data_IF_973949517918
#
_entry.id   IF_973949517918
#
_cell.length_a   1.000
_cell.length_b   1.000
_cell.length_c   1.000
_cell.angle_alpha   90.00
_cell.angle_beta   90.00
_cell.angle_gamma   90.00
#
_symmetry.space_group_name_H-M   'P 1'
#
loop_
_entity.id
_entity.type
_entity.pdbx_description
1 polymer ?
#
# COMPACT_ATOMS: atom_id res chain seq x y z
N UNK A 1 -16.78 -10.78 -7.05
CA UNK A 1 -16.65 -9.91 -8.72
C UNK A 1 -15.46 -9.37 -8.55
N UNK A 2 -14.19 -9.59 -9.31
CA UNK A 2 -13.21 -8.58 -9.51
C UNK A 2 -13.02 -7.87 -10.67
N UNK A 3 -12.91 -6.24 -10.60
CA UNK A 3 -12.98 -5.95 -11.65
C UNK A 3 -11.82 -4.77 -11.92
N UNK A 4 -11.12 -4.54 -12.92
CA UNK A 4 -9.71 -3.62 -13.30
C UNK A 4 -10.15 -2.25 -13.49
N UNK A 5 -9.01 -1.61 -12.49
CA UNK A 5 -9.35 -0.14 -13.29
C UNK A 5 -7.53 0.30 -13.33
N UNK A 6 -7.62 1.64 -14.09
CA UNK A 6 -6.71 1.92 -14.09
C UNK A 6 -6.44 3.19 -13.45
N UNK A 7 -5.50 3.58 -13.17
CA UNK A 7 -4.87 5.22 -12.31
C UNK A 7 -3.87 5.78 -13.11
N UNK A 8 -4.07 6.05 -14.02
CA UNK A 8 -2.90 6.76 -15.21
C UNK A 8 -1.60 6.42 -15.10
N UNK A 9 -0.68 7.11 -15.79
CA UNK A 9 0.70 6.64 -15.67
C UNK A 9 0.99 5.46 -15.85
N UNK A 10 0.51 4.18 -16.78
CA UNK A 10 0.70 2.61 -16.35
C UNK A 10 0.31 1.85 -15.42
N UNK A 11 0.08 2.36 -14.22
CA UNK A 11 -0.40 1.84 -13.29
C UNK A 11 -1.84 1.48 -13.46
N UNK A 12 -2.08 0.05 -12.90
CA UNK A 12 -3.50 -0.68 -12.96
C UNK A 12 -3.57 -1.39 -11.31
N UNK A 13 -4.77 -1.25 -11.13
CA UNK A 13 -5.27 -2.60 -9.93
C UNK A 13 -6.40 -2.95 -10.20
N UNK A 14 -6.79 -3.76 -9.13
CA UNK A 14 -8.05 -4.76 -8.99
C UNK A 14 -8.97 -4.57 -8.03
N UNK A 15 -9.96 -4.54 -8.31
CA UNK A 15 -10.86 -4.41 -7.06
C UNK A 15 -11.55 -5.85 -7.16
N UNK A 16 -11.75 -6.48 -5.65
CA UNK A 16 -11.93 -7.45 -5.55
C UNK A 16 -13.19 -7.17 -4.69
N UNK A 17 -14.58 -8.11 -4.83
CA UNK A 17 -15.50 -7.57 -3.96
C UNK A 17 -16.11 -9.18 -3.82
N UNK A 18 -15.75 -9.52 -2.19
CA UNK A 18 -16.26 -10.84 -1.77
C UNK A 18 -17.57 -10.32 -0.83
N UNK A 19 -17.91 -11.16 0.10
CA UNK A 19 -19.17 -11.27 1.01
C UNK A 19 -18.66 -10.39 2.41
N UNK A 20 -17.39 -10.11 2.08
CA UNK A 20 -17.45 -8.94 3.52
C UNK A 20 -16.56 -7.54 3.28
N UNK A 21 -15.78 -7.78 2.19
CA UNK A 21 -15.18 -6.75 1.71
C UNK A 21 -15.03 -6.56 0.49
N UNK A 22 -14.90 -4.88 -0.16
CA UNK A 22 -14.21 -4.62 -0.93
C UNK A 22 -12.51 -4.23 -0.71
N UNK A 23 -11.94 -4.73 -1.83
CA UNK A 23 -10.55 -4.71 -1.56
C UNK A 23 -9.95 -4.29 -2.98
N UNK A 24 -9.12 -2.94 -2.74
CA UNK A 24 -8.13 -2.41 -3.94
C UNK A 24 -6.91 -2.89 -3.95
N UNK A 25 -6.34 -3.51 -4.72
CA UNK A 25 -5.00 -4.15 -5.05
C UNK A 25 -4.34 -3.00 -6.02
N UNK A 26 -3.39 -2.38 -5.98
CA UNK A 26 -2.90 -1.14 -6.70
C UNK A 26 -1.07 -1.48 -6.90
N UNK A 27 -0.73 -1.45 -8.03
CA UNK A 27 0.99 -1.87 -7.87
C UNK A 27 1.12 -0.08 -8.58
N UNK A 28 2.09 0.01 -7.80
CA UNK A 28 2.71 1.17 -7.57
C UNK A 28 4.14 1.97 -7.71
N UNK A 29 4.95 1.06 -7.80
CA UNK A 29 6.40 1.01 -7.62
C UNK A 29 6.86 2.65 -7.72
N UNK A 30 7.01 3.07 -6.58
CA UNK A 30 7.39 4.53 -6.08
C UNK A 30 8.29 4.77 -5.46
N UNK A 31 9.22 5.33 -5.34
CA UNK A 31 10.54 5.55 -4.27
C UNK A 31 9.61 6.39 -2.49
N UNK A 32 10.28 5.92 -1.52
CA UNK A 32 10.47 6.86 -0.57
C UNK A 32 11.21 7.41 0.02
N UNK A 33 11.07 8.14 0.66
CA UNK A 33 12.45 8.56 1.36
C UNK A 33 12.61 8.14 2.82
N UNK A 34 13.94 7.36 2.21
CA UNK A 34 14.47 6.57 2.76
C UNK A 34 15.02 7.10 4.72
N UNK A 35 15.02 8.54 4.93
CA UNK A 35 15.30 8.99 5.92
C UNK A 35 14.06 8.89 7.07
N UNK A 36 13.02 8.61 6.79
CA UNK A 36 12.05 8.73 7.26
C UNK A 36 11.16 7.38 7.94
N UNK A 37 11.86 6.26 7.10
CA UNK A 37 11.65 4.91 7.64
C UNK A 37 12.16 4.09 8.71
N UNK A 38 10.93 3.22 9.25
CA UNK A 38 11.60 2.54 10.70
C UNK A 38 11.59 1.24 9.80
N UNK A 39 12.20 0.35 9.75
CA UNK A 39 12.19 -0.95 9.83
C UNK A 39 11.39 -1.90 10.97
N UNK A 40 11.57 -1.65 12.25
CA UNK A 40 10.68 -1.89 12.66
C UNK A 40 8.98 -2.08 12.63
N UNK A 41 8.71 -1.02 11.19
CA UNK A 41 7.09 -1.25 11.41
C UNK A 41 6.44 -2.59 10.20
N UNK A 42 7.48 -3.35 9.85
CA UNK A 42 7.21 -4.65 9.06
C UNK A 42 6.25 -5.52 9.93
N UNK A 43 5.14 -5.72 9.85
CA UNK A 43 4.38 -6.27 10.25
C UNK A 43 4.61 -7.85 10.03
N UNK A 44 5.09 -8.16 8.39
CA UNK A 44 5.91 -9.22 7.75
C UNK A 44 7.05 -8.73 7.29
N UNK A 45 8.02 -10.13 7.07
CA UNK A 45 9.44 -9.39 6.28
C UNK A 45 9.84 -10.86 5.79
N UNK A 46 10.48 -10.62 4.36
CA UNK A 46 11.24 -11.16 3.78
C UNK A 46 12.67 -11.44 3.63
N UNK A 47 13.83 -11.62 3.84
CA UNK A 47 15.09 -11.18 3.74
C UNK A 47 16.06 -11.59 3.05
N UNK A 48 16.61 -11.45 1.72
CA UNK A 48 17.67 -11.83 0.87
C UNK A 48 18.99 -11.19 0.82
N UNK A 49 19.88 -11.21 1.25
CA UNK A 49 21.09 -10.36 1.52
C UNK A 49 20.83 -9.01 1.05
N UNK A 50 21.13 -7.73 0.76
CA UNK A 50 20.56 -6.68 0.85
C UNK A 50 19.79 -5.98 0.59
N UNK A 51 18.48 -7.01 0.24
CA UNK A 51 17.28 -6.56 -0.08
C UNK A 51 15.88 -7.20 0.74
N UNK A 52 15.10 -6.63 1.63
CA UNK A 52 14.07 -6.76 2.70
C UNK A 52 12.61 -6.89 1.79
N UNK A 53 11.78 -7.37 1.94
CA UNK A 53 10.15 -7.25 1.42
C UNK A 53 9.96 -7.22 2.81
N UNK A 54 8.99 -6.11 2.78
CA UNK A 54 8.31 -5.82 4.12
C UNK A 54 6.93 -5.57 3.44
N UNK A 55 5.93 -6.17 4.16
CA UNK A 55 4.48 -5.60 4.16
C UNK A 55 4.40 -4.79 5.88
N UNK A 56 3.62 -3.39 5.36
CA UNK A 56 3.37 -3.05 6.61
C UNK A 56 2.16 -2.59 6.56
N UNK A 57 1.25 -2.00 7.94
CA UNK A 57 -0.07 -1.92 8.04
C UNK A 57 0.35 -0.42 7.98
N UNK A 58 -0.29 0.39 7.21
CA UNK A 58 -0.08 2.12 7.46
C UNK A 58 -1.25 2.72 7.74
N UNK A 59 -2.59 2.00 8.00
CA UNK A 59 -3.13 2.29 8.99
C UNK A 59 -4.49 0.87 8.77
N UNK A 60 -5.67 1.47 9.52
CA UNK A 60 -6.88 0.03 9.34
C UNK A 60 -7.06 -0.91 8.02
N UNK A 61 -7.08 0.04 6.69
CA UNK A 61 -7.92 -0.14 5.94
C UNK A 61 -6.71 0.02 4.53
N UNK A 62 -5.43 0.42 4.79
CA UNK A 62 -4.23 0.31 3.77
C UNK A 62 -3.38 -0.19 4.41
N UNK A 63 -2.76 -1.54 3.69
CA UNK A 63 -1.53 -2.13 3.57
C UNK A 63 -0.88 -1.85 2.46
N UNK A 64 1.05 -2.07 2.87
CA UNK A 64 1.63 -1.93 1.50
C UNK A 64 2.45 -2.32 2.06
N UNK A 65 3.57 -3.31 0.36
CA UNK A 65 4.07 -4.07 0.37
C UNK A 65 5.43 -3.11 -0.05
N UNK A 66 6.53 -3.29 0.58
CA UNK A 66 7.56 -2.62 0.43
C UNK A 66 9.14 -3.56 0.00
N UNK A 67 10.13 -3.24 -0.76
CA UNK A 67 11.19 -3.25 -1.07
C UNK A 67 12.13 -2.19 -0.08
N UNK A 68 12.92 -2.64 0.77
CA UNK A 68 14.31 -2.01 1.27
C UNK A 68 15.72 -2.21 0.71
N UNK A 69 16.44 -1.55 0.66
CA UNK A 69 17.59 -1.64 0.41
C UNK A 69 18.35 -0.86 1.26
N UNK A 70 19.49 -0.88 1.07
CA UNK A 70 21.11 0.26 2.03
C UNK A 70 20.51 0.86 1.65
N UNK A 71 20.50 1.80 0.45
CA UNK A 71 19.94 3.00 -0.31
C UNK A 71 18.64 3.42 -0.56
N UNK A 72 17.68 2.63 -0.75
CA UNK A 72 16.19 3.18 -0.93
C UNK A 72 14.91 2.21 -0.23
N UNK A 73 13.98 3.12 -0.19
CA UNK A 73 12.57 2.33 -0.20
C UNK A 73 11.95 2.52 -1.24
N UNK A 74 11.19 1.09 -1.71
CA UNK A 74 10.37 1.57 -2.79
C UNK A 74 8.94 0.73 -2.38
N UNK A 75 8.00 1.51 -2.69
CA UNK A 75 6.71 1.15 -2.37
C UNK A 75 6.10 -0.04 -3.86
N UNK A 76 6.26 -1.29 -3.62
CA UNK A 76 5.47 -1.89 -5.08
C UNK A 76 4.07 -2.07 -4.98
N UNK A 77 3.46 -2.25 -3.89
CA UNK A 77 1.53 -2.18 -4.67
C UNK A 77 0.99 -1.84 -2.59
N UNK A 78 -0.33 -1.45 -3.04
CA UNK A 78 -0.90 -1.05 -2.02
C UNK A 78 -1.81 -1.88 -1.99
N UNK A 79 -3.38 -2.44 -1.04
CA UNK A 79 -4.27 -3.51 -0.34
C UNK A 79 -4.90 -2.41 0.65
N UNK A 80 -6.38 -1.97 -0.09
CA UNK A 80 -7.27 -1.07 0.62
C UNK A 80 -8.23 -1.52 0.94
N UNK A 81 -8.65 -1.93 2.19
CA UNK A 81 -9.78 -2.98 2.45
C UNK A 81 -11.06 -1.88 3.20
N UNK A 82 -12.37 -2.36 2.53
CA UNK A 82 -13.39 -1.65 2.74
C UNK A 82 -14.24 -2.45 3.57
N UNK A 83 -14.70 -2.58 4.44
CA UNK A 83 -16.23 -3.26 4.86
C UNK A 83 -17.15 -2.76 4.34
N UNK A 84 -17.91 -3.70 3.65
CA UNK A 84 -19.20 -4.07 3.19
C UNK A 84 -20.67 -3.50 3.92
N UNK A 85 -20.06 -3.12 5.28
CA UNK A 85 -21.39 -2.78 5.99
C UNK A 85 -21.07 -1.76 5.85
N UNK A 86 -20.38 -0.47 5.66
CA UNK A 86 -20.13 0.55 5.25
C UNK A 86 -20.97 1.00 4.08
N UNK A 87 -21.73 1.86 3.86
CA UNK A 87 -22.22 2.41 2.65
C UNK A 87 -21.12 2.73 1.46
N UNK A 88 -20.79 2.44 1.30
CA UNK A 88 -19.33 2.71 0.53
C UNK A 88 -19.40 2.01 -0.84
N UNK A 89 -20.06 2.12 -1.71
CA UNK A 89 -19.84 1.71 -2.87
C UNK A 89 -19.55 2.58 -3.95
N UNK A 90 -19.39 4.10 -3.53
CA UNK A 90 -19.17 4.84 -4.26
C UNK A 90 -17.70 5.47 -3.65
N UNK A 91 -16.49 4.87 -4.00
CA UNK A 91 -14.92 5.84 -3.67
C UNK A 91 -14.00 5.84 -4.77
N UNK A 92 -13.86 6.86 -4.62
CA UNK A 92 -12.57 7.42 -5.53
C UNK A 92 -11.14 6.66 -5.30
N UNK A 93 -10.85 6.19 -6.36
CA UNK A 93 -9.92 5.11 -6.54
C UNK A 93 -8.74 5.88 -6.32
N UNK A 94 -8.73 6.75 -6.79
CA UNK A 94 -7.66 8.26 -7.29
C UNK A 94 -7.37 8.83 -5.76
N UNK A 95 -8.13 9.15 -4.99
CA UNK A 95 -8.51 9.33 -3.87
C UNK A 95 -7.76 8.22 -2.83
N UNK A 96 -8.66 7.23 -2.37
CA UNK A 96 -7.33 5.64 -1.94
C UNK A 96 -5.84 5.77 -2.33
N UNK A 97 -5.60 6.09 -3.14
CA UNK A 97 -4.40 5.64 -3.93
C UNK A 97 -3.56 6.86 -3.42
N UNK A 98 -3.78 8.19 -3.09
CA UNK A 98 -3.37 9.24 -2.67
C UNK A 98 -3.21 8.92 -1.17
N UNK A 99 -4.23 8.86 -0.73
CA UNK A 99 -4.12 8.50 0.83
C UNK A 99 -3.03 7.59 1.31
N UNK A 100 -3.29 6.11 0.24
CA UNK A 100 -2.38 5.23 0.78
C UNK A 100 -0.72 6.15 0.46
N UNK A 101 -0.33 6.66 -0.53
CA UNK A 101 1.03 7.27 -0.16
C UNK A 101 1.57 8.14 0.46
N UNK A 102 0.71 9.34 0.70
CA UNK A 102 0.77 10.13 1.25
C UNK A 102 1.20 9.39 3.08
N UNK A 103 0.51 8.52 3.13
CA UNK A 103 0.92 7.67 4.71
C UNK A 103 2.26 6.82 4.46
N UNK A 104 2.34 6.32 3.95
CA UNK A 104 3.36 5.89 3.24
C UNK A 104 4.74 6.67 3.25
N UNK A 105 4.18 7.83 2.78
CA UNK A 105 5.34 9.02 2.86
C UNK A 105 5.59 9.26 4.53
N UNK A 106 4.65 9.70 4.96
CA UNK A 106 4.79 9.15 6.47
C UNK A 106 4.93 8.81 7.51
N UNK A 107 5.20 7.68 7.07
CA UNK A 107 6.13 6.49 7.70
C UNK A 107 7.39 7.26 8.43
N UNK A 108 7.33 8.32 9.22
CA UNK A 108 8.28 8.83 10.08
C UNK A 108 8.22 8.91 11.02
N UNK A 109 9.90 7.67 11.57
CA UNK A 109 10.27 7.64 12.89
C UNK A 109 9.91 8.78 14.15
N UNK A 110 8.95 8.12 14.85
CA UNK A 110 8.89 9.44 16.10
C UNK A 110 10.65 9.17 16.72
N UNK A 111 11.16 9.93 16.81
CA UNK A 111 12.17 9.67 17.83
C UNK A 111 12.16 10.16 19.28
#
# INVERSE_FOLDING_TARGET
MIETFDLGEGKKGIKIVNDKNIIYSMDCYEAIDKNSFNINNCSSSISLKDITLCYTKLNDQCVASLILTKNSIEIISFRYFISKNIDSYNVDINQIYRSCMEMANKLTYKV
#
